data_IF_849398043311
#
_entry.id   IF_849398043311
#
_cell.length_a   1.000
_cell.length_b   1.000
_cell.length_c   1.000
_cell.angle_alpha   90.00
_cell.angle_beta   90.00
_cell.angle_gamma   90.00
#
_symmetry.space_group_name_H-M   'P 1'
#
loop_
_entity.id
_entity.type
_entity.pdbx_description
1 polymer ?
#
# COMPACT_ATOMS: atom_id res chain seq x y z
N UNK A 1 -1.24 -3.87 5.81
CA UNK A 1 -1.81 -2.91 5.95
C UNK A 1 -2.31 -1.93 7.51
N UNK A 2 -2.98 -2.93 8.01
CA UNK A 2 -3.33 -2.80 9.13
C UNK A 2 -2.54 -1.96 10.40
N UNK A 3 -1.13 -2.39 10.58
CA UNK A 3 -0.32 -1.60 11.16
C UNK A 3 -0.33 -0.09 10.61
N UNK A 4 -0.27 0.21 9.27
CA UNK A 4 0.34 1.69 8.73
C UNK A 4 -1.12 2.50 8.51
N UNK A 5 -2.20 1.66 9.11
CA UNK A 5 -3.24 2.50 9.73
C UNK A 5 -3.47 2.68 10.53
N UNK A 6 -3.32 1.97 11.91
CA UNK A 6 -2.74 2.04 13.11
C UNK A 6 -1.83 3.55 13.57
N UNK A 7 -0.89 3.35 13.10
CA UNK A 7 0.38 4.31 12.92
C UNK A 7 -0.53 5.59 12.27
N UNK A 8 -1.27 6.02 10.90
CA UNK A 8 -2.02 6.79 10.64
C UNK A 8 -0.76 6.96 9.47
N UNK A 9 -0.30 6.26 8.97
CA UNK A 9 0.53 5.77 7.51
C UNK A 9 -0.07 5.63 6.87
N UNK A 10 -1.59 5.26 6.81
CA UNK A 10 -2.38 5.18 4.97
C UNK A 10 -2.28 5.36 4.09
N UNK A 11 -1.59 5.20 2.94
CA UNK A 11 -1.11 5.88 2.18
C UNK A 11 -2.67 6.16 0.93
N UNK A 12 -2.36 7.17 0.22
CA UNK A 12 -3.35 8.11 -0.63
C UNK A 12 -3.40 7.79 -2.00
N UNK A 13 -4.11 7.02 -2.74
CA UNK A 13 -4.41 6.70 -3.84
C UNK A 13 -5.34 7.16 -4.64
N UNK A 14 -6.29 8.17 -4.42
CA UNK A 14 -7.55 8.88 -5.34
C UNK A 14 -6.51 9.89 -6.13
N UNK A 15 -6.12 10.57 -5.96
CA UNK A 15 -5.37 12.03 -6.34
C UNK A 15 -3.74 11.87 -6.59
N UNK A 16 -3.17 12.79 -7.06
CA UNK A 16 -1.14 12.96 -7.20
C UNK A 16 -1.74 13.54 -5.86
N UNK A 17 -0.60 13.08 -4.76
CA UNK A 17 -0.54 13.31 -3.51
C UNK A 17 0.32 15.32 -3.93
N UNK A 18 1.06 15.40 -4.64
CA UNK A 18 2.01 16.54 -4.85
C UNK A 18 1.27 17.46 -5.23
N UNK A 19 0.36 17.61 -6.70
CA UNK A 19 -0.50 18.45 -7.08
C UNK A 19 -1.94 18.44 -7.39
N UNK A 20 -2.40 17.32 -6.21
CA UNK A 20 -4.25 17.19 -5.98
C UNK A 20 -4.67 16.69 -7.36
N UNK A 21 -4.01 16.62 -8.51
CA UNK A 21 -4.68 16.24 -10.12
C UNK A 21 -5.39 14.91 -10.16
N UNK A 22 -6.34 14.93 -11.17
CA UNK A 22 -6.61 13.27 -11.19
C UNK A 22 -5.96 13.02 -12.76
N UNK A 23 -5.24 11.59 -12.31
CA UNK A 23 -4.75 11.47 -13.98
C UNK A 23 -6.12 11.11 -14.71
N UNK A 24 -6.11 11.95 -16.14
CA UNK A 24 -6.50 11.77 -17.26
C UNK A 24 -5.79 10.99 -18.53
N UNK A 25 -5.70 9.82 -18.49
CA UNK A 25 -5.43 9.01 -19.16
C UNK A 25 -3.72 8.55 -18.81
N UNK A 26 -2.69 9.08 -18.13
CA UNK A 26 -1.53 8.74 -17.87
C UNK A 26 -1.52 7.97 -16.69
N UNK A 27 -0.05 7.16 -16.88
CA UNK A 27 0.18 6.31 -16.11
C UNK A 27 0.51 7.40 -14.41
N UNK A 28 0.12 5.87 -13.45
CA UNK A 28 0.70 6.50 -12.27
C UNK A 28 1.81 5.76 -11.84
N UNK A 29 2.02 6.53 -10.74
CA UNK A 29 3.55 6.27 -9.79
C UNK A 29 3.01 6.04 -8.54
N UNK A 30 3.99 4.98 -7.70
CA UNK A 30 3.94 5.41 -6.54
C UNK A 30 5.02 6.26 -5.75
N UNK A 31 4.74 7.02 -4.82
CA UNK A 31 5.94 7.79 -4.11
C UNK A 31 5.84 7.64 -2.60
N UNK A 32 6.77 6.94 -1.95
CA UNK A 32 6.97 7.09 -0.35
C UNK A 32 6.88 7.74 -0.61
N UNK A 33 7.43 8.67 -0.35
CA UNK A 33 7.98 10.11 -0.12
C UNK A 33 6.93 11.29 0.21
N UNK A 34 6.01 11.00 -0.64
CA UNK A 34 4.43 11.66 -0.77
C UNK A 34 3.63 11.35 -0.55
N UNK A 35 3.28 9.44 0.16
CA UNK A 35 2.75 8.94 0.99
C UNK A 35 1.62 8.51 -0.05
N UNK A 36 1.83 8.01 -1.09
CA UNK A 36 1.11 7.30 -2.35
C UNK A 36 1.23 7.88 -3.69
N UNK A 37 0.23 7.88 -4.60
CA UNK A 37 -0.39 8.47 -6.17
C UNK A 37 0.67 9.15 -6.44
N UNK A 38 0.97 9.71 -7.48
CA UNK A 38 1.72 10.56 -7.86
C UNK A 38 1.59 10.88 -9.48
N UNK A 39 1.28 11.48 -10.35
CA UNK A 39 1.06 11.61 -11.55
C UNK A 39 2.73 11.80 -12.35
N UNK A 40 2.59 11.03 -13.56
CA UNK A 40 3.78 11.14 -14.51
C UNK A 40 4.36 12.17 -14.21
N UNK A 41 3.73 13.70 -14.41
CA UNK A 41 4.44 15.64 -14.18
C UNK A 41 5.85 15.20 -12.75
N UNK A 42 4.94 14.80 -11.49
CA UNK A 42 4.94 14.75 -10.46
C UNK A 42 6.48 13.95 -10.11
N UNK A 43 6.31 12.72 -10.48
CA UNK A 43 6.86 11.89 -10.47
C UNK A 43 8.73 12.06 -10.89
N UNK A 44 8.56 12.44 -12.52
CA UNK A 44 9.95 12.66 -12.88
C UNK A 44 10.71 14.09 -12.09
N UNK A 45 9.81 14.72 -11.10
CA UNK A 45 10.23 15.62 -10.17
C UNK A 45 10.52 15.06 -9.17
N UNK A 46 10.29 13.78 -8.81
CA UNK A 46 10.85 13.23 -7.10
C UNK A 46 12.36 13.12 -7.57
N UNK A 47 13.40 12.96 -5.93
CA UNK A 47 14.73 12.91 -6.19
C UNK A 47 15.14 11.56 -5.93
N UNK A 48 14.29 10.22 -6.08
CA UNK A 48 14.05 8.89 -5.82
C UNK A 48 12.88 8.15 -7.51
N UNK A 49 13.68 7.14 -8.06
CA UNK A 49 12.56 6.65 -8.95
C UNK A 49 11.41 6.43 -8.01
N UNK A 50 10.10 6.40 -8.62
CA UNK A 50 8.91 6.23 -8.68
C UNK A 50 8.48 5.10 -9.14
N UNK A 51 8.37 3.79 -8.76
CA UNK A 51 7.78 2.56 -9.63
C UNK A 51 6.35 3.19 -10.33
N UNK A 52 6.51 2.99 -11.56
CA UNK A 52 4.98 2.66 -11.94
C UNK A 52 3.92 2.01 -11.49
N UNK A 53 2.60 2.27 -11.16
CA UNK A 53 1.71 1.46 -10.41
C UNK A 53 0.47 1.09 -11.60
N UNK A 54 0.53 -0.01 -11.78
CA UNK A 54 -0.78 -0.90 -12.97
C UNK A 54 -2.05 -0.04 -12.20
N UNK A 55 -3.09 0.18 -13.41
CA UNK A 55 -4.49 -0.04 -12.91
C UNK A 55 -5.28 -0.86 -11.46
N UNK A 56 -4.72 -1.95 -12.18
CA UNK A 56 -5.10 -3.07 -11.44
C UNK A 56 -4.60 -3.12 -10.06
N UNK A 57 -3.12 -2.81 -9.54
CA UNK A 57 -2.79 -2.64 -8.02
C UNK A 57 -3.63 -1.23 -7.49
N UNK A 58 -3.67 -0.63 -7.78
CA UNK A 58 -4.51 0.81 -7.74
C UNK A 58 -5.81 0.16 -6.83
N UNK A 59 -6.59 -0.48 -8.06
CA UNK A 59 -7.55 -0.67 -7.53
C UNK A 59 -8.15 -1.62 -6.75
N UNK A 60 -6.74 -2.69 -6.25
CA UNK A 60 -6.82 -3.75 -5.56
C UNK A 60 -6.22 -3.17 -4.04
N UNK A 61 -5.40 -2.24 -4.03
CA UNK A 61 -5.51 -1.43 -2.71
C UNK A 61 -6.19 -0.36 -2.35
N UNK A 62 -7.35 0.18 -2.92
CA UNK A 62 -8.10 1.00 -2.76
C UNK A 62 -9.35 0.09 -1.82
N UNK A 63 -9.57 -1.10 -3.04
CA UNK A 63 -10.82 -2.32 -1.93
C UNK A 63 -9.79 -2.99 -1.04
N UNK A 64 -8.59 -3.10 -0.50
CA UNK A 64 -8.48 -3.60 0.59
C UNK A 64 -8.16 -2.52 1.73
N UNK A 65 -7.98 -1.21 0.82
CA UNK A 65 -8.32 -0.08 2.07
C UNK A 65 -9.43 0.16 2.99
N UNK A 66 -10.77 -0.05 1.79
CA UNK A 66 -11.93 0.28 2.33
C UNK A 66 -12.69 -1.04 2.87
N UNK A 67 -12.15 -2.23 2.66
CA UNK A 67 -12.60 -3.38 2.97
C UNK A 67 -12.65 -3.70 4.44
N UNK A 68 -13.70 -4.05 4.97
CA UNK A 68 -13.50 -5.40 6.67
C UNK A 68 -12.24 -6.65 6.65
N UNK A 69 -11.24 -6.20 7.38
CA UNK A 69 -9.79 -6.98 7.23
C UNK A 69 -10.20 -8.50 7.51
N UNK A 70 -11.35 -8.91 7.58
CA UNK A 70 -12.05 -10.37 8.09
C UNK A 70 -12.10 -10.69 6.61
N UNK A 71 -12.33 -9.85 5.68
CA UNK A 71 -12.83 -10.76 4.04
C UNK A 71 -11.40 -10.32 2.95
N UNK A 72 -10.33 -9.90 3.74
CA UNK A 72 -9.12 -9.64 3.02
C UNK A 72 -9.00 -11.21 2.34
N UNK A 73 -8.85 -12.10 3.24
CA UNK A 73 -8.47 -13.73 2.17
C UNK A 73 -9.48 -13.94 1.07
N UNK A 74 -10.95 -13.39 0.97
CA UNK A 74 -11.89 -13.98 -0.21
C UNK A 74 -10.98 -12.83 -1.25
N UNK A 75 -9.93 -12.11 -1.24
CA UNK A 75 -9.76 -11.80 -2.56
C UNK A 75 -8.77 -12.31 -3.49
N UNK A 76 -9.06 -12.44 -4.33
CA UNK A 76 -8.30 -12.72 -5.22
C UNK A 76 -7.30 -12.48 -6.01
N UNK A 77 -5.59 -12.19 -6.41
CA UNK A 77 -5.02 -11.47 -6.85
C UNK A 77 -4.15 -12.33 -8.03
N UNK A 78 -4.01 -12.26 -9.37
CA UNK A 78 -3.01 -12.91 -9.89
C UNK A 78 -1.21 -13.11 -9.60
N UNK A 79 -0.80 -14.05 -9.87
CA UNK A 79 0.85 -13.56 -9.63
C UNK A 79 1.05 -12.63 -9.69
N UNK A 80 1.23 -11.85 -10.43
CA UNK A 80 1.83 -10.35 -10.79
C UNK A 80 1.01 -9.77 -10.39
N UNK A 81 -0.04 -9.35 -9.92
CA UNK A 81 -0.48 -8.61 -9.15
C UNK A 81 -0.12 -8.55 -7.50
N UNK A 82 -0.05 -9.75 -7.07
CA UNK A 82 0.80 -10.02 -5.93
C UNK A 82 2.17 -9.34 -6.00
N UNK A 83 3.11 -9.81 -6.87
CA UNK A 83 4.00 -9.41 -6.73
C UNK A 83 4.67 -7.61 -6.75
N UNK A 84 4.12 -7.02 -7.36
CA UNK A 84 3.62 -5.50 -7.72
C UNK A 84 2.99 -4.63 -6.49
N UNK A 85 1.99 -5.59 -5.63
CA UNK A 85 1.73 -5.50 -4.52
C UNK A 85 2.52 -5.48 -3.55
N UNK A 86 3.88 -6.44 -3.49
CA UNK A 86 4.37 -6.49 -2.47
C UNK A 86 5.18 -5.62 -2.90
N UNK A 87 5.95 -5.60 -3.92
CA UNK A 87 6.68 -4.43 -4.06
C UNK A 87 6.53 -3.04 -4.00
N UNK A 88 5.45 -2.27 -3.92
CA UNK A 88 4.82 -1.30 -3.40
C UNK A 88 4.86 -1.01 -1.78
N UNK A 89 3.82 -2.40 -1.54
CA UNK A 89 4.05 -2.30 0.27
C UNK A 89 5.40 -1.81 0.64
N UNK A 90 6.17 -3.31 0.47
CA UNK A 90 7.40 -3.24 1.50
C UNK A 90 8.26 -2.21 0.93
N UNK A 91 8.13 -1.12 -0.14
CA UNK A 91 9.18 0.07 -0.77
C UNK A 91 8.57 1.66 0.54
N UNK A 92 7.02 1.07 0.51
CA UNK A 92 6.07 1.82 1.29
C UNK A 92 6.68 1.76 3.23
N UNK A 93 6.29 0.51 3.35
CA UNK A 93 7.16 0.05 4.86
C UNK A 93 8.35 0.61 5.25
N UNK A 94 9.44 0.19 4.27
CA UNK A 94 10.91 0.69 4.81
C UNK A 94 11.38 2.27 4.64
N UNK A 95 10.25 3.41 4.11
CA UNK A 95 10.30 4.00 3.77
C UNK A 95 9.62 4.96 5.42
N UNK A 96 8.05 4.05 5.53
CA UNK A 96 7.37 4.60 6.74
C UNK A 96 8.48 4.38 8.14
N UNK A 97 9.37 3.48 8.27
CA UNK A 97 10.59 2.49 9.21
C UNK A 97 11.41 3.92 9.26
N UNK A 98 11.92 4.04 7.90
CA UNK A 98 13.30 4.93 7.58
C UNK A 98 13.89 3.83 7.64
N UNK A 99 13.85 2.97 7.63
CA UNK A 99 15.22 1.75 7.20
C UNK A 99 14.43 0.60 6.73
N UNK A 100 15.33 0.03 5.51
CA UNK A 100 14.96 -1.73 5.43
C UNK A 100 14.63 -2.69 6.42
N UNK A 101 13.22 -3.01 6.05
CA UNK A 101 13.19 -4.38 7.42
C UNK A 101 13.65 -5.63 6.80
N UNK A 102 13.61 -6.35 7.51
CA UNK A 102 13.93 -7.61 6.99
C UNK A 102 12.93 -8.67 6.35
N UNK A 103 13.18 -9.39 5.24
CA UNK A 103 12.27 -9.39 4.36
C UNK A 103 11.73 -10.91 4.76
N UNK A 104 10.08 -10.96 5.86
CA UNK A 104 9.65 -11.98 6.74
C UNK A 104 9.48 -13.15 6.06
N UNK A 105 10.34 -13.87 5.78
CA UNK A 105 10.40 -15.60 5.28
C UNK A 105 10.33 -16.01 6.31
N UNK A 106 10.98 -16.04 8.50
CA UNK A 106 11.09 -16.32 9.07
C UNK A 106 10.47 -15.48 10.41
N UNK A 107 9.80 -14.86 10.51
CA UNK A 107 9.30 -14.13 11.75
C UNK A 107 7.26 -14.24 11.58
N UNK A 108 6.92 -14.71 10.39
CA UNK A 108 5.17 -15.23 11.00
C UNK A 108 4.92 -16.36 11.28
N UNK A 109 6.49 -17.32 11.34
CA UNK A 109 5.82 -18.71 11.64
C UNK A 109 5.54 -19.26 13.32
N UNK A 110 4.98 -18.21 14.04
CA UNK A 110 4.24 -18.06 15.25
C UNK A 110 3.05 -17.45 15.46
N UNK A 111 2.39 -17.26 14.43
CA UNK A 111 1.06 -16.70 14.51
C UNK A 111 0.00 -17.17 14.24
N UNK A 112 -0.30 -18.56 14.67
CA UNK A 112 -1.48 -19.49 15.06
C UNK A 112 -2.89 -18.12 15.68
N UNK A 113 -3.35 -17.69 14.70
CA UNK A 113 -4.19 -17.06 15.01
C UNK A 113 -5.48 -17.30 15.88
N UNK A 114 -5.21 -16.20 16.87
CA UNK A 114 -6.09 -16.42 18.25
C UNK A 114 -6.82 -15.57 17.59
N UNK A 115 -8.64 -15.69 17.94
CA UNK A 115 -9.14 -14.82 17.01
C UNK A 115 -9.58 -13.77 18.09
N UNK A 116 -9.08 -12.37 17.51
CA UNK A 116 -9.15 -11.04 18.35
C UNK A 116 -10.61 -10.60 19.19
N UNK A 117 -10.65 -11.23 20.21
CA UNK A 117 -11.60 -10.88 20.90
C UNK A 117 -12.42 -9.14 20.16
N UNK A 118 -13.07 -8.94 20.13
CA UNK A 118 -13.98 -7.67 20.53
C UNK A 118 -14.17 -6.86 21.71
N UNK A 119 -13.40 -6.27 22.74
CA UNK A 119 -13.86 -5.66 23.63
C UNK A 119 -15.13 -4.60 23.36
N UNK A 120 -16.29 -4.90 23.96
CA UNK A 120 -17.47 -4.11 23.82
C UNK A 120 -17.25 -3.39 24.93
N UNK A 121 -16.74 -2.34 25.07
CA UNK A 121 -16.66 -1.17 25.96
C UNK A 121 -18.52 -0.70 26.26
N UNK A 122 -18.55 -1.11 27.44
CA UNK A 122 -20.67 -1.20 28.43
C UNK A 122 -20.21 -0.05 28.77
#
# INVERSE_FOLDING_TARGET
>A
MEILRFAGYLPHLDRCNVCQGRASGGAWYFSPRAGGTVCTACARREPAPCPPVSPACLAFFRQVLRMDPARLPRLKASVSLRNELREVIELYVDHVAGRRLPRTQGLFAAETRTPYRHVVIS
#
